data_IF_677927329651
#
_entry.id   IF_677927329651
#
_cell.length_a   1.000
_cell.length_b   1.000
_cell.length_c   1.000
_cell.angle_alpha   90.00
_cell.angle_beta   90.00
_cell.angle_gamma   90.00
#
_symmetry.space_group_name_H-M   'P 1'
#
loop_
_entity.id
_entity.type
_entity.pdbx_description
1 polymer ?
#
# COMPACT_ATOMS: atom_id res chain seq x y z
N UNK A 1 17.99 29.11 68.52
CA UNK A 1 17.03 30.14 68.36
C UNK A 1 15.73 30.45 68.51
N UNK A 2 15.18 29.77 69.48
CA UNK A 2 14.18 30.25 70.02
C UNK A 2 12.98 30.14 69.29
N UNK A 3 11.84 29.90 69.77
CA UNK A 3 11.35 29.40 71.04
C UNK A 3 9.71 28.92 70.36
N UNK A 4 8.75 27.59 70.75
CA UNK A 4 7.53 28.11 71.47
C UNK A 4 6.45 29.24 71.16
N UNK A 5 5.08 28.46 70.71
CA UNK A 5 4.35 27.49 71.53
C UNK A 5 2.88 27.69 70.56
N UNK A 6 2.51 27.18 70.82
CA UNK A 6 1.06 26.03 71.47
C UNK A 6 0.01 26.96 71.75
N UNK A 7 -1.36 26.56 70.93
CA UNK A 7 -2.55 26.56 71.59
C UNK A 7 -3.44 25.46 71.02
N UNK A 8 -4.18 24.70 71.85
CA UNK A 8 -5.08 23.71 71.60
C UNK A 8 -6.99 24.86 71.92
N UNK A 9 -7.54 24.68 71.13
CA UNK A 9 -8.69 24.01 71.60
C UNK A 9 -9.80 24.07 70.51
N UNK A 10 -10.57 23.60 69.99
CA UNK A 10 -11.55 22.43 70.64
C UNK A 10 -11.95 21.67 69.78
N UNK A 11 -12.11 19.96 70.20
CA UNK A 11 -13.50 18.97 69.60
C UNK A 11 -14.31 18.81 70.60
N UNK A 12 -16.07 18.93 70.24
CA UNK A 12 -16.19 17.30 70.09
C UNK A 12 -17.58 17.43 68.78
N UNK A 13 -17.86 16.16 67.96
CA UNK A 13 -18.50 15.12 67.93
C UNK A 13 -20.00 16.14 68.19
N UNK A 14 -20.58 15.19 66.91
CA UNK A 14 -20.72 13.88 66.04
C UNK A 14 -22.00 14.08 65.48
N UNK A 15 -22.44 13.20 64.21
CA UNK A 15 -23.40 12.71 63.76
C UNK A 15 -23.25 11.78 62.49
N UNK A 16 -23.31 11.01 62.75
CA UNK A 16 -23.39 9.45 61.66
C UNK A 16 -24.47 9.89 60.39
N UNK A 17 -24.39 9.57 59.81
CA UNK A 17 -24.84 8.94 58.54
C UNK A 17 -24.05 8.09 57.48
N UNK A 18 -24.29 7.19 57.04
CA UNK A 18 -23.71 5.94 56.39
C UNK A 18 -24.47 6.64 54.83
N UNK A 19 -23.91 6.41 53.20
CA UNK A 19 -24.39 5.55 52.30
C UNK A 19 -23.40 6.10 51.53
N UNK A 20 -23.14 4.68 50.31
CA UNK A 20 -23.23 4.54 49.43
C UNK A 20 -22.08 5.46 47.65
N UNK A 21 -21.50 4.27 48.04
CA UNK A 21 -20.56 4.54 46.02
C UNK A 21 -21.12 5.30 45.07
N UNK A 22 -20.31 6.20 44.48
CA UNK A 22 -20.04 6.60 42.45
C UNK A 22 -18.81 6.49 42.78
N UNK A 23 -18.41 5.52 41.44
CA UNK A 23 -17.14 4.83 40.90
C UNK A 23 -17.10 6.07 40.17
N UNK A 24 -15.64 6.92 40.11
CA UNK A 24 -15.07 7.62 39.04
C UNK A 24 -14.80 6.97 37.60
N UNK A 25 -15.44 7.04 36.91
CA UNK A 25 -15.31 6.41 35.39
C UNK A 25 -14.22 7.00 34.99
N UNK A 26 -12.77 6.36 35.04
CA UNK A 26 -11.56 6.79 33.75
C UNK A 26 -12.91 6.74 32.53
N UNK A 27 -12.24 7.75 31.49
CA UNK A 27 -13.05 7.64 30.39
C UNK A 27 -11.57 7.30 29.46
N UNK A 28 -12.36 6.05 29.27
CA UNK A 28 -11.06 6.03 28.19
C UNK A 28 -11.72 6.15 26.92
N UNK A 29 -11.03 7.30 26.31
CA UNK A 29 -11.25 7.37 24.99
C UNK A 29 -10.66 6.24 24.04
N UNK A 30 -11.37 5.31 23.49
CA UNK A 30 -11.38 4.83 22.40
C UNK A 30 -10.81 5.45 21.35
N UNK A 31 -9.57 5.72 20.88
CA UNK A 31 -9.06 6.47 19.86
C UNK A 31 -9.24 4.79 18.81
N UNK A 32 -10.04 4.43 18.63
CA UNK A 32 -9.71 3.46 17.09
C UNK A 32 -9.29 4.04 16.44
N UNK A 33 -8.29 4.08 16.10
CA UNK A 33 -7.43 4.62 14.59
C UNK A 33 -8.43 4.10 13.13
N UNK A 34 -9.06 4.98 12.78
CA UNK A 34 -9.78 3.84 12.13
C UNK A 34 -8.50 3.83 10.45
N UNK A 35 -8.57 2.66 10.29
CA UNK A 35 -7.79 2.33 9.34
C UNK A 35 -8.02 2.76 7.89
N UNK A 36 -7.53 3.39 7.78
CA UNK A 36 -7.94 3.78 6.14
C UNK A 36 -8.01 2.91 5.26
N UNK A 37 -9.38 2.48 4.48
CA UNK A 37 -8.78 1.20 3.72
C UNK A 37 -7.56 1.88 2.91
N UNK A 38 -6.93 0.44 2.86
CA UNK A 38 -5.37 0.82 2.03
C UNK A 38 -6.13 0.79 0.26
N UNK A 39 -5.62 1.92 -0.29
CA UNK A 39 -5.76 2.06 -1.28
C UNK A 39 -4.85 1.19 -1.93
N UNK A 40 -5.09 0.33 -2.99
CA UNK A 40 -3.85 -0.17 -3.92
C UNK A 40 -4.29 0.54 -5.43
N UNK A 41 -3.01 0.22 -5.97
CA UNK A 41 -3.36 0.79 -7.83
C UNK A 41 -3.97 -0.52 -8.08
N UNK A 42 -5.05 -0.21 -9.29
CA UNK A 42 -5.61 -1.08 -10.07
C UNK A 42 -4.60 -2.86 -10.41
N UNK A 43 -5.14 -3.75 -10.49
CA UNK A 43 -4.52 -5.15 -11.23
C UNK A 43 -3.42 -5.11 -11.74
N UNK A 44 -2.74 -5.37 -11.85
CA UNK A 44 -1.60 -5.21 -13.01
C UNK A 44 -2.22 -6.42 -14.37
N UNK A 45 -3.27 -7.49 -14.02
CA UNK A 45 -3.83 -7.75 -15.16
C UNK A 45 -4.69 -7.17 -15.97
N UNK A 46 -5.27 -5.86 -15.44
CA UNK A 46 -6.36 -5.42 -16.18
C UNK A 46 -5.59 -4.48 -17.26
N UNK A 47 -5.94 -4.35 -18.42
CA UNK A 47 -5.26 -4.26 -19.83
C UNK A 47 -5.36 -2.65 -19.84
N UNK A 48 -4.76 -1.87 -20.07
CA UNK A 48 -5.27 -0.53 -20.25
C UNK A 48 -4.78 0.01 -21.72
N UNK A 49 -5.20 0.54 -23.20
CA UNK A 49 -4.37 0.78 -24.15
C UNK A 49 -3.85 -0.58 -24.86
N UNK A 50 -4.16 -2.12 -24.38
CA UNK A 50 -3.75 -3.30 -24.87
C UNK A 50 -2.45 -4.01 -23.83
N UNK A 51 -2.25 -2.75 -22.99
CA UNK A 51 -1.06 -3.34 -22.09
C UNK A 51 -1.34 -3.21 -21.07
N UNK A 52 -0.99 -4.47 -20.17
CA UNK A 52 -0.88 -5.16 -18.44
C UNK A 52 -0.36 -4.04 -18.30
N UNK A 53 -0.07 -3.91 -16.88
CA UNK A 53 0.21 -3.21 -15.84
C UNK A 53 0.37 -1.38 -16.26
N UNK A 54 -0.10 -1.28 -17.81
CA UNK A 54 0.07 0.43 -17.77
C UNK A 54 -1.13 1.08 -16.48
N UNK A 55 -2.40 0.87 -16.67
CA UNK A 55 -3.13 1.36 -15.98
C UNK A 55 -2.92 1.63 -14.38
N UNK A 56 -1.98 0.21 -13.73
CA UNK A 56 -1.67 0.19 -12.35
C UNK A 56 -0.28 1.01 -12.35
N UNK A 57 0.61 1.31 -13.36
CA UNK A 57 1.76 2.09 -13.40
C UNK A 57 0.71 3.54 -13.51
N UNK A 58 0.02 4.10 -14.02
CA UNK A 58 -0.95 5.52 -13.97
C UNK A 58 -1.58 5.52 -12.59
N UNK A 59 -2.32 4.69 -11.95
CA UNK A 59 -2.32 4.58 -10.46
C UNK A 59 -1.31 4.66 -9.56
N UNK A 60 -0.21 4.22 -9.57
CA UNK A 60 0.80 4.60 -8.90
C UNK A 60 1.51 5.91 -9.01
N UNK A 61 1.41 6.70 -10.29
CA UNK A 61 2.08 7.71 -10.51
C UNK A 61 0.87 8.87 -9.31
N UNK A 62 -0.28 8.67 -9.58
CA UNK A 62 -1.31 9.73 -9.20
C UNK A 62 -1.39 9.52 -7.62
N UNK A 63 -1.13 8.22 -6.68
CA UNK A 63 -1.44 7.89 -5.63
C UNK A 63 0.45 8.13 -5.13
N UNK A 64 1.43 7.96 -5.78
CA UNK A 64 2.33 8.86 -5.27
C UNK A 64 2.57 10.41 -4.83
N UNK A 65 2.00 11.18 -6.03
CA UNK A 65 1.66 12.01 -6.27
C UNK A 65 0.75 12.36 -5.41
N UNK A 66 -0.12 12.11 -4.74
CA UNK A 66 -1.31 12.35 -3.35
C UNK A 66 -0.65 11.73 -1.84
N UNK A 67 0.43 11.07 -2.25
CA UNK A 67 1.76 11.14 -1.00
C UNK A 67 0.53 9.65 -0.45
N UNK A 68 0.10 8.87 -0.97
CA UNK A 68 -0.46 7.89 -0.65
C UNK A 68 0.55 6.18 -0.87
N UNK A 69 1.35 5.98 -1.30
CA UNK A 69 2.17 5.15 -1.87
C UNK A 69 4.08 5.98 -1.45
N UNK A 70 4.85 5.22 -1.19
CA UNK A 70 6.38 5.26 -0.65
C UNK A 70 6.72 5.14 -1.62
N UNK A 71 8.39 5.73 -2.01
CA UNK A 71 8.89 5.55 -2.95
C UNK A 71 9.71 4.58 -3.32
N UNK A 72 10.01 3.11 -2.64
CA UNK A 72 11.22 2.48 -2.56
C UNK A 72 11.39 1.79 -3.57
N UNK A 73 10.60 1.76 -4.55
CA UNK A 73 10.64 1.13 -6.08
C UNK A 73 9.92 1.48 -7.08
N UNK A 74 9.42 3.40 -7.14
CA UNK A 74 8.89 3.56 -8.58
C UNK A 74 9.52 3.88 -9.15
N UNK A 75 8.83 3.42 -10.45
CA UNK A 75 9.82 3.64 -12.05
C UNK A 75 10.88 2.66 -12.30
N UNK A 76 11.67 2.51 -11.21
CA UNK A 76 12.97 1.78 -11.39
C UNK A 76 13.44 0.53 -11.42
N UNK A 77 12.48 -0.08 -10.87
CA UNK A 77 12.92 -1.55 -10.54
C UNK A 77 11.34 -2.36 -11.85
N UNK A 78 11.26 -4.05 -11.54
CA UNK A 78 10.58 -4.82 -11.63
C UNK A 78 9.40 -3.97 -13.12
N UNK A 79 8.21 -4.50 -13.11
CA UNK A 79 7.33 -4.33 -14.33
C UNK A 79 7.09 -2.70 -15.08
N UNK A 80 7.18 -1.96 -13.97
CA UNK A 80 7.06 -0.02 -14.29
C UNK A 80 8.34 0.13 -15.20
N UNK A 81 9.63 -0.27 -14.44
CA UNK A 81 10.96 -0.17 -15.48
C UNK A 81 10.69 -0.22 -16.68
N UNK A 82 10.45 -1.79 -16.78
CA UNK A 82 10.29 -2.36 -17.96
C UNK A 82 9.40 -2.16 -18.96
N UNK A 83 8.26 -1.96 -18.61
CA UNK A 83 7.03 -0.88 -19.31
C UNK A 83 7.54 0.65 -20.19
N UNK A 84 8.15 1.46 -19.20
CA UNK A 84 8.23 2.28 -19.61
C UNK A 84 9.49 2.06 -20.56
N UNK A 85 10.71 1.13 -20.61
CA UNK A 85 11.83 0.88 -21.35
C UNK A 85 10.93 0.27 -22.75
N UNK A 86 9.57 -0.08 -22.72
CA UNK A 86 9.44 -0.63 -23.84
C UNK A 86 8.78 0.47 -24.33
N UNK A 87 7.70 1.37 -23.80
CA UNK A 87 7.23 2.25 -24.33
C UNK A 87 8.28 3.79 -25.37
N UNK A 88 9.44 3.12 -24.72
CA UNK A 88 10.38 4.02 -25.04
C UNK A 88 10.32 5.79 -24.86
N UNK A 89 10.06 5.95 -23.43
CA UNK A 89 8.98 7.07 -22.87
C UNK A 89 10.11 7.56 -21.65
N UNK A 90 10.67 9.04 -21.53
CA UNK A 90 11.17 9.29 -20.54
C UNK A 90 10.17 9.34 -19.16
N UNK A 91 10.69 8.83 -17.59
CA UNK A 91 10.02 8.59 -16.65
C UNK A 91 9.29 9.44 -16.24
N UNK A 92 9.97 10.45 -16.58
CA UNK A 92 9.78 12.31 -15.72
C UNK A 92 8.61 12.92 -16.82
N UNK A 93 8.73 12.58 -18.19
CA UNK A 93 7.51 12.90 -19.23
C UNK A 93 6.13 12.47 -19.29
N UNK A 94 6.22 10.92 -18.91
CA UNK A 94 5.02 9.96 -18.36
C UNK A 94 5.07 10.51 -17.32
N UNK A 95 5.06 10.55 -15.93
CA UNK A 95 4.61 11.20 -15.04
C UNK A 95 3.67 12.95 -15.39
N UNK A 96 4.67 13.97 -15.79
CA UNK A 96 4.16 15.05 -16.24
C UNK A 96 2.88 14.47 -16.95
N UNK A 97 2.91 13.82 -17.74
CA UNK A 97 1.93 13.86 -18.52
C UNK A 97 0.31 12.65 -17.90
N UNK A 98 1.07 12.11 -16.94
CA UNK A 98 -0.30 11.33 -16.01
C UNK A 98 -0.94 12.38 -15.61
N UNK A 99 -0.33 13.81 -14.58
CA UNK A 99 -0.79 14.06 -13.26
C UNK A 99 -1.44 15.11 -14.06
N UNK A 100 -1.07 15.21 -15.76
CA UNK A 100 -1.76 16.62 -16.31
C UNK A 100 -3.04 15.80 -17.01
N UNK A 101 -3.22 14.46 -17.56
CA UNK A 101 -4.15 14.28 -18.16
C UNK A 101 -5.68 13.90 -17.48
N UNK A 102 -7.19 14.33 -18.10
CA UNK A 102 -7.81 13.98 -17.61
C UNK A 102 -8.65 12.51 -17.62
N UNK A 103 -8.18 12.05 -18.47
CA UNK A 103 -8.53 10.41 -18.57
C UNK A 103 -7.54 9.34 -18.90
N UNK A 104 -7.37 8.55 -18.65
CA UNK A 104 -6.99 6.95 -19.09
C UNK A 104 -6.88 6.90 -20.87
N UNK A 105 -7.92 7.17 -21.09
CA UNK A 105 -7.74 7.49 -22.59
C UNK A 105 -7.02 8.42 -23.39
N UNK A 106 -6.65 9.68 -22.84
CA UNK A 106 -6.02 10.75 -23.35
C UNK A 106 -4.36 10.51 -22.49
N UNK A 107 -4.09 9.22 -22.07
CA UNK A 107 -2.71 9.18 -21.44
C UNK A 107 -2.26 8.19 -22.51
N UNK A 108 -3.06 6.88 -23.41
CA UNK A 108 -3.03 6.02 -23.89
C UNK A 108 -2.61 6.42 -25.62
N UNK A 109 -3.59 7.99 -25.73
CA UNK A 109 -3.29 8.60 -26.93
C UNK A 109 -2.17 9.50 -26.97
N UNK A 110 -1.79 9.55 -26.05
CA UNK A 110 -0.39 10.35 -25.60
C UNK A 110 0.98 9.05 -25.92
N UNK A 111 0.96 8.46 -25.33
CA UNK A 111 2.39 7.50 -25.03
C UNK A 111 2.15 6.59 -26.67
N UNK A 112 0.86 6.78 -26.96
CA UNK A 112 1.22 5.88 -28.84
C UNK A 112 1.38 6.88 -30.18
N UNK A 113 1.47 8.54 -29.64
CA UNK A 113 1.64 9.71 -30.64
C UNK A 113 3.30 10.30 -30.00
N UNK A 114 4.40 9.68 -28.94
CA UNK A 114 4.92 10.04 -28.57
C UNK A 114 5.95 8.95 -28.10
N UNK A 115 5.40 7.57 -28.10
CA UNK A 115 6.52 6.75 -27.48
C UNK A 115 6.78 5.84 -28.66
N UNK A 116 7.48 4.75 -28.30
CA UNK A 116 7.60 3.20 -29.42
C UNK A 116 6.96 2.96 -29.99
N UNK A 117 6.31 2.72 -31.54
CA UNK A 117 5.34 1.98 -32.12
C UNK A 117 5.15 0.59 -31.90
N UNK A 118 4.47 0.20 -30.73
CA UNK A 118 4.25 -1.11 -30.63
C UNK A 118 3.34 -2.12 -31.61
N UNK A 119 4.34 -2.95 -32.10
CA UNK A 119 3.09 -3.79 -32.93
C UNK A 119 2.56 -4.65 -31.83
N UNK A 120 1.67 -5.50 -32.60
CA UNK A 120 0.65 -6.43 -32.18
C UNK A 120 1.38 -7.53 -31.34
N UNK A 121 2.63 -7.99 -31.98
CA UNK A 121 3.70 -8.78 -31.36
C UNK A 121 4.23 -8.39 -30.71
N UNK A 122 4.83 -7.16 -29.97
CA UNK A 122 5.15 -6.32 -28.91
C UNK A 122 4.09 -6.39 -27.56
N UNK A 123 2.76 -6.27 -28.29
CA UNK A 123 1.60 -6.23 -26.91
C UNK A 123 1.67 -8.07 -26.31
N UNK A 124 1.74 -8.78 -27.26
CA UNK A 124 1.33 -9.89 -26.77
C UNK A 124 2.70 -10.48 -26.25
N UNK A 125 3.99 -10.43 -26.44
CA UNK A 125 5.18 -10.29 -25.56
C UNK A 125 5.03 -9.72 -24.35
N UNK A 126 4.32 -8.32 -24.28
CA UNK A 126 4.41 -7.49 -23.08
C UNK A 126 3.75 -8.26 -22.12
N UNK A 127 2.24 -8.59 -22.86
CA UNK A 127 1.14 -9.14 -22.27
C UNK A 127 1.63 -10.39 -21.16
N UNK A 128 2.18 -11.47 -22.00
CA UNK A 128 2.73 -12.66 -21.51
C UNK A 128 3.83 -12.47 -20.48
N UNK A 129 4.70 -11.40 -20.67
CA UNK A 129 5.58 -11.12 -19.68
C UNK A 129 5.16 -10.84 -18.50
N UNK A 130 4.19 -10.03 -18.35
CA UNK A 130 3.80 -9.05 -17.27
C UNK A 130 2.64 -10.57 -16.56
N UNK A 131 1.95 -11.21 -17.24
CA UNK A 131 1.05 -12.16 -16.74
C UNK A 131 1.40 -13.82 -16.49
N UNK A 132 2.41 -14.23 -17.17
CA UNK A 132 3.03 -15.30 -16.96
C UNK A 132 4.11 -15.39 -16.19
N UNK A 133 5.04 -14.43 -15.79
CA UNK A 133 6.25 -14.70 -15.56
C UNK A 133 6.19 -15.10 -13.60
N UNK A 134 6.90 -16.46 -13.91
CA UNK A 134 7.36 -16.45 -13.18
C UNK A 134 8.91 -16.05 -11.88
N UNK A 135 9.05 -16.83 -11.53
CA UNK A 135 10.90 -17.15 -10.84
C UNK A 135 11.67 -17.70 -11.79
N UNK A 136 12.76 -17.39 -12.56
CA UNK A 136 13.23 -18.23 -13.81
C UNK A 136 14.54 -18.93 -12.88
N UNK A 137 15.32 -18.64 -12.24
CA UNK A 137 16.64 -18.80 -11.43
C UNK A 137 16.35 -18.47 -10.28
N UNK A 138 17.49 -19.29 -9.14
CA UNK A 138 17.28 -19.53 -7.91
C UNK A 138 17.28 -18.21 -6.92
N UNK A 139 17.92 -17.38 -7.44
CA UNK A 139 18.29 -15.96 -6.51
C UNK A 139 16.19 -15.04 -6.60
N UNK A 140 15.37 -15.17 -7.92
CA UNK A 140 14.39 -15.13 -8.21
C UNK A 140 13.44 -15.91 -7.59
N UNK A 141 13.40 -17.31 -7.20
CA UNK A 141 13.09 -18.24 -6.67
C UNK A 141 13.01 -17.92 -5.54
N UNK A 142 14.36 -17.42 -4.64
CA UNK A 142 14.40 -17.07 -3.27
C UNK A 142 13.51 -15.82 -2.97
N UNK A 143 13.78 -14.69 -4.21
CA UNK A 143 12.89 -13.17 -3.85
C UNK A 143 11.77 -13.54 -3.70
N UNK A 144 10.72 -15.01 -4.58
CA UNK A 144 9.78 -15.29 -4.56
C UNK A 144 8.63 -15.51 -3.33
N UNK A 145 9.93 -16.65 -3.14
CA UNK A 145 9.53 -17.29 -1.33
C UNK A 145 9.57 -16.31 -0.31
N UNK A 146 10.57 -15.41 -0.36
CA UNK A 146 10.68 -14.52 0.69
C UNK A 146 9.60 -13.02 0.76
N UNK A 147 8.80 -13.25 -0.78
CA UNK A 147 7.57 -11.97 -0.52
C UNK A 147 5.99 -12.91 -0.33
N UNK A 148 5.90 -14.66 -0.43
CA UNK A 148 4.83 -15.06 -0.16
C UNK A 148 5.09 -15.34 1.63
N UNK A 149 6.49 -15.39 1.78
CA UNK A 149 6.61 -15.06 3.72
C UNK A 149 6.03 -13.73 4.16
N UNK A 150 6.54 -12.74 3.20
CA UNK A 150 5.97 -11.74 3.57
C UNK A 150 4.69 -11.08 3.73
N UNK A 151 4.00 -11.84 2.77
CA UNK A 151 2.75 -11.98 2.87
C UNK A 151 1.84 -12.39 3.85
N UNK A 152 2.18 -13.72 4.27
CA UNK A 152 1.88 -14.58 5.27
C UNK A 152 1.98 -14.04 6.54
N UNK A 153 3.32 -13.39 6.99
CA UNK A 153 3.18 -12.88 7.73
C UNK A 153 2.51 -11.54 8.13
N UNK A 154 2.03 -10.81 6.94
CA UNK A 154 1.30 -9.41 7.27
C UNK A 154 -0.53 -10.20 8.09
N UNK A 155 -0.67 -11.26 6.77
CA UNK A 155 -1.94 -11.85 7.42
C UNK A 155 -1.93 -12.99 8.65
N UNK A 156 -0.96 -13.24 8.87
CA UNK A 156 -0.25 -14.24 10.46
C UNK A 156 -1.05 -15.51 9.95
N UNK A 157 -0.66 -16.21 8.59
CA UNK A 157 -0.99 -17.05 8.38
C UNK A 157 0.32 -17.42 7.92
N UNK A 158 0.02 -19.31 7.85
CA UNK A 158 1.61 -20.11 7.20
C UNK A 158 1.24 -19.89 5.63
N UNK A 159 2.76 -19.91 5.26
CA UNK A 159 2.77 -19.76 3.66
C UNK A 159 2.24 -20.60 3.17
N UNK A 160 1.60 -22.48 3.71
CA UNK A 160 1.38 -22.98 2.91
C UNK A 160 -0.41 -23.15 3.11
N UNK A 161 -0.87 -22.19 3.72
CA UNK A 161 -2.40 -21.84 3.90
C UNK A 161 -2.45 -20.67 2.74
N UNK A 162 -1.79 -19.93 2.16
CA UNK A 162 -1.62 -18.94 1.02
C UNK A 162 -2.27 -19.97 -0.42
N UNK A 163 -3.54 -19.55 -0.91
CA UNK A 163 -3.61 -19.07 -2.30
C UNK A 163 -2.26 -19.47 -2.82
N UNK A 164 -1.79 -20.57 -3.97
CA UNK A 164 -1.13 -20.78 -4.47
C UNK A 164 -0.93 -19.96 -5.56
N UNK A 165 0.17 -18.91 -5.69
CA UNK A 165 0.41 -18.32 -6.32
C UNK A 165 2.13 -18.59 -7.31
N UNK A 166 1.84 -18.60 -8.53
CA UNK A 166 2.89 -18.86 -9.71
C UNK A 166 3.33 -18.00 -9.91
N UNK A 167 3.27 -16.86 -10.51
CA UNK A 167 3.63 -15.82 -11.04
C UNK A 167 3.91 -14.83 -10.36
N UNK A 168 4.78 -13.21 -10.20
CA UNK A 168 4.91 -12.37 -9.81
C UNK A 168 3.78 -11.87 -9.56
N UNK A 169 2.89 -11.43 -10.55
CA UNK A 169 1.48 -10.85 -10.68
C UNK A 169 0.53 -11.30 -9.57
N UNK A 170 0.38 -12.54 -9.39
CA UNK A 170 -0.09 -13.48 -8.16
C UNK A 170 0.08 -13.28 -6.38
N UNK A 171 1.84 -13.00 -6.92
CA UNK A 171 2.16 -12.76 -5.35
C UNK A 171 1.47 -11.02 -5.45
N UNK A 172 1.21 -10.12 -6.19
CA UNK A 172 0.33 -9.00 -6.43
C UNK A 172 -0.85 -8.61 -5.86
N UNK A 173 -1.42 -9.26 -6.27
CA UNK A 173 -2.88 -10.20 -6.33
C UNK A 173 -3.33 -10.34 -5.06
N UNK A 174 -2.71 -11.39 -4.27
CA UNK A 174 -2.50 -11.52 -3.30
C UNK A 174 -2.16 -10.85 -2.25
N UNK A 175 -1.07 -10.22 -2.47
CA UNK A 175 -0.25 -8.98 -1.13
C UNK A 175 -1.41 -7.87 -1.10
N UNK A 176 -2.35 -7.66 -2.04
CA UNK A 176 -3.48 -6.67 -2.21
C UNK A 176 -4.64 -7.27 -2.52
N UNK A 177 -5.02 -8.10 -1.92
CA UNK A 177 -6.34 -8.63 -1.05
C UNK A 177 -7.44 -9.23 -2.45
N UNK A 178 -6.65 -10.18 -3.45
CA UNK A 178 -7.79 -10.17 -4.28
C UNK A 178 -7.80 -11.97 -4.98
N UNK A 179 -7.18 -12.63 -4.11
CA UNK A 179 -6.67 -13.90 -3.78
C UNK A 179 -6.78 -14.39 -2.35
#
# INVERSE_FOLDING_TARGET
MAHLLFHRSDRPRAGRACRHAGNSRISTQNHGAGMKPQQYPRSPKILLGGMAHLGRLIDKIRMRHAGQIQDYNYLTTGFDKYLIELLGIAPDELERRVLSARSDDDIVSWIRAHGYTLSDEDLRQWNARILEAGPKDDAARRRFEDRLAGIAGKRGVRVEDLPRATTWVDCIELDEDRM
#
